data_IF_329223627849
#
_entry.id   IF_329223627849
#
_cell.length_a   1.000
_cell.length_b   1.000
_cell.length_c   1.000
_cell.angle_alpha   90.00
_cell.angle_beta   90.00
_cell.angle_gamma   90.00
#
_symmetry.space_group_name_H-M   'P 1'
#
loop_
_entity.id
_entity.type
_entity.pdbx_description
1 polymer ?
#
# COMPACT_ATOMS: atom_id res chain seq x y z
N UNK A 1 6.17 -5.27 7.77
CA UNK A 1 5.15 -4.02 7.03
C UNK A 1 5.46 -3.49 5.79
N UNK A 2 4.36 -2.56 4.90
CA UNK A 2 4.60 -2.79 4.00
C UNK A 2 3.89 -1.03 3.68
N UNK A 3 4.55 0.13 2.96
CA UNK A 3 4.14 1.12 2.41
C UNK A 3 3.91 1.51 1.01
N UNK A 4 2.78 0.99 0.28
CA UNK A 4 2.61 0.93 -0.93
C UNK A 4 1.66 2.06 -1.71
N UNK A 5 1.86 3.02 -2.43
CA UNK A 5 1.16 3.94 -3.16
C UNK A 5 -0.28 3.01 -3.85
N UNK A 6 -1.21 3.73 -3.50
CA UNK A 6 -2.55 2.23 -4.56
C UNK A 6 -2.45 2.29 -5.87
N UNK A 7 -2.00 3.54 -6.10
CA UNK A 7 -1.49 2.82 -7.93
C UNK A 7 -0.67 2.12 -8.34
N UNK A 8 0.32 1.59 -7.44
CA UNK A 8 1.25 0.47 -7.82
C UNK A 8 0.96 -0.94 -7.68
N UNK A 9 -0.38 -1.31 -8.33
CA UNK A 9 -1.35 -2.80 -7.94
C UNK A 9 -0.47 -3.92 -8.09
N UNK A 10 0.68 -3.70 -9.09
CA UNK A 10 1.44 -5.12 -8.93
C UNK A 10 2.29 -5.40 -7.53
N UNK A 11 2.89 -4.16 -6.82
CA UNK A 11 3.19 -4.51 -5.64
C UNK A 11 2.34 -4.87 -4.92
N UNK A 12 1.05 -4.08 -4.94
CA UNK A 12 -0.13 -4.37 -3.91
C UNK A 12 -0.45 -5.99 -3.87
N UNK A 13 -0.82 -6.47 -5.48
CA UNK A 13 -0.78 -7.88 -5.70
C UNK A 13 0.31 -8.79 -4.85
N UNK A 14 1.71 -8.59 -5.04
CA UNK A 14 2.70 -9.26 -4.72
C UNK A 14 2.76 -9.45 -2.87
N UNK A 15 2.62 -8.86 -2.24
CA UNK A 15 2.04 -8.67 -0.68
C UNK A 15 1.18 -9.20 -0.48
N UNK A 16 -0.41 -8.90 -0.92
CA UNK A 16 -1.30 -9.73 -0.66
C UNK A 16 -1.23 -11.28 -1.08
N UNK A 17 -0.33 -11.81 -1.74
CA UNK A 17 0.59 -12.96 -2.40
C UNK A 17 0.81 -13.66 -1.68
N UNK A 18 2.12 -13.10 -0.75
CA UNK A 18 2.83 -13.29 0.61
C UNK A 18 1.69 -13.15 1.70
N UNK A 19 0.36 -13.10 1.77
CA UNK A 19 -0.62 -12.85 2.99
C UNK A 19 -0.45 -11.70 3.98
N UNK A 20 0.53 -10.56 3.45
CA UNK A 20 -0.21 -9.19 4.07
C UNK A 20 -1.64 -8.54 3.55
N UNK A 21 -2.24 -8.54 4.38
CA UNK A 21 -3.25 -7.51 4.81
C UNK A 21 -3.41 -6.30 4.87
N UNK A 22 -4.24 -5.51 4.31
CA UNK A 22 -4.52 -3.95 4.64
C UNK A 22 -5.20 -3.75 5.45
N UNK A 23 -4.00 -2.50 6.05
CA UNK A 23 -4.54 -2.14 7.54
C UNK A 23 -4.46 -0.54 8.18
N UNK A 24 -4.59 0.39 6.43
CA UNK A 24 -5.02 1.53 6.18
C UNK A 24 -4.92 1.66 5.21
N UNK A 25 -5.83 2.90 4.87
CA UNK A 25 -5.31 3.53 3.96
C UNK A 25 -5.41 5.40 3.88
N UNK A 26 -4.37 6.14 3.76
CA UNK A 26 -4.34 7.39 3.76
C UNK A 26 -4.94 8.22 2.06
N UNK A 27 -5.71 8.69 2.12
CA UNK A 27 -5.74 8.99 0.70
C UNK A 27 -5.31 10.23 0.39
N UNK A 28 -4.42 11.13 -0.56
CA UNK A 28 -4.18 11.93 -1.26
C UNK A 28 -2.95 12.70 -0.40
N UNK A 29 -2.13 11.54 0.55
CA UNK A 29 -1.21 12.10 1.30
C UNK A 29 0.18 12.81 0.83
N UNK A 30 0.36 12.24 -0.77
CA UNK A 30 1.72 12.84 -1.33
C UNK A 30 1.14 13.18 -2.70
N UNK A 31 2.13 14.09 -3.12
CA UNK A 31 2.33 14.96 -4.76
C UNK A 31 3.67 14.07 -5.41
N UNK A 32 2.96 13.18 -5.97
CA UNK A 32 4.27 12.06 -7.77
C UNK A 32 3.77 12.41 -8.44
N UNK A 33 4.99 13.42 -9.46
CA UNK A 33 4.77 13.26 -10.84
C UNK A 33 3.71 14.36 -10.75
N UNK A 34 3.44 15.39 -10.17
CA UNK A 34 2.34 16.62 -9.94
C UNK A 34 0.58 15.71 -10.10
N UNK A 35 0.77 14.51 -9.62
CA UNK A 35 -0.49 13.54 -9.39
C UNK A 35 -0.46 13.52 -7.70
N UNK A 36 -1.64 13.47 -7.17
CA UNK A 36 -1.92 13.03 -5.28
C UNK A 36 -1.66 11.55 -5.45
N UNK A 37 -1.73 10.95 -4.58
CA UNK A 37 -1.55 9.81 -4.19
C UNK A 37 -1.49 9.05 -2.89
N UNK A 38 -2.95 8.14 -3.30
CA UNK A 38 -2.92 7.66 -1.88
C UNK A 38 -2.06 6.83 -0.88
N UNK A 39 -1.65 6.40 -0.02
CA UNK A 39 -0.67 5.30 0.46
C UNK A 39 -1.75 4.62 1.13
N UNK A 40 -1.39 3.13 0.80
CA UNK A 40 -2.10 1.81 1.62
C UNK A 40 -0.87 1.14 2.37
N UNK A 41 -1.34 0.70 4.10
CA UNK A 41 -0.46 0.58 4.65
C UNK A 41 -0.71 -0.88 4.84
N UNK A 42 0.24 -2.00 4.71
CA UNK A 42 -0.17 -3.61 4.77
C UNK A 42 0.34 -4.32 6.26
N UNK A 43 -0.04 -4.84 6.64
CA UNK A 43 0.89 -5.78 7.10
C UNK A 43 0.62 -6.97 7.26
N UNK A 44 1.15 -7.96 8.01
CA UNK A 44 1.48 -9.39 8.03
C UNK A 44 1.68 -9.77 9.79
N UNK A 45 0.96 -10.50 10.08
CA UNK A 45 0.98 -10.90 12.00
C UNK A 45 2.09 -12.03 11.98
N UNK A 46 3.15 -11.80 12.38
CA UNK A 46 3.69 -13.61 12.72
C UNK A 46 3.22 -13.69 13.92
N UNK A 47 3.40 -14.96 13.51
CA UNK A 47 2.90 -16.33 15.03
C UNK A 47 4.38 -16.41 15.71
#
# INVERSE_FOLDING_TARGET
MGFIFLHNEPSLKLFRHFGFEDWGVFPDVAVLDGMERTLVILGKKLR
#
